data_IF_824795098382
#
_entry.id   IF_824795098382
#
_cell.length_a   1.000
_cell.length_b   1.000
_cell.length_c   1.000
_cell.angle_alpha   90.00
_cell.angle_beta   90.00
_cell.angle_gamma   90.00
#
_symmetry.space_group_name_H-M   'P 1'
#
loop_
_entity.id
_entity.type
_entity.pdbx_description
1 polymer ?
#
# COMPACT_ATOMS: atom_id res chain seq x y z
N UNK A 1 -15.24 51.35 50.48
CA UNK A 1 -14.52 50.33 50.80
C UNK A 1 -13.67 49.48 49.07
N UNK A 2 -12.80 50.08 48.89
CA UNK A 2 -11.25 49.51 49.07
C UNK A 2 -10.77 48.36 48.89
N UNK A 3 -10.64 47.66 48.04
CA UNK A 3 -10.03 46.44 48.30
C UNK A 3 -9.16 46.82 46.61
N UNK A 4 -7.71 46.93 47.75
CA UNK A 4 -6.35 46.94 46.63
C UNK A 4 -5.88 45.59 46.41
N UNK A 5 -5.04 45.93 45.54
CA UNK A 5 -3.99 44.83 45.09
C UNK A 5 -4.04 43.46 45.10
N UNK A 6 -3.84 42.48 44.33
CA UNK A 6 -2.18 42.43 44.27
C UNK A 6 -2.16 41.61 42.69
N UNK A 7 -1.71 42.11 42.09
CA UNK A 7 -0.46 41.99 40.92
C UNK A 7 0.66 41.09 41.62
N UNK A 8 0.77 39.68 41.03
CA UNK A 8 1.92 38.97 41.96
C UNK A 8 2.45 38.29 40.34
N UNK A 9 2.69 38.76 39.46
CA UNK A 9 4.09 38.55 39.02
C UNK A 9 4.19 36.84 39.13
N UNK A 10 4.44 36.15 39.11
CA UNK A 10 5.50 34.59 39.25
C UNK A 10 5.85 34.25 37.75
N UNK A 11 6.94 34.57 36.96
CA UNK A 11 7.57 33.54 36.56
C UNK A 11 7.48 32.67 35.27
N UNK A 12 7.77 32.77 34.13
CA UNK A 12 7.55 31.98 33.02
C UNK A 12 8.26 30.72 33.44
N UNK A 13 7.39 29.46 33.78
CA UNK A 13 8.01 28.18 33.80
C UNK A 13 8.41 27.50 32.37
N UNK A 14 9.34 28.48 31.64
CA UNK A 14 10.45 27.48 30.33
C UNK A 14 10.35 26.23 30.45
N UNK A 15 9.55 24.42 30.61
CA UNK A 15 9.63 23.50 30.86
C UNK A 15 9.97 22.66 29.83
N UNK A 16 11.12 22.43 29.34
CA UNK A 16 11.65 21.13 28.51
C UNK A 16 10.74 20.81 27.51
N UNK A 17 11.50 20.88 26.07
CA UNK A 17 11.34 20.08 25.20
C UNK A 17 11.80 18.63 25.44
N UNK A 18 10.95 17.97 25.44
CA UNK A 18 11.51 16.46 25.56
C UNK A 18 11.03 16.15 24.80
N UNK A 19 11.63 15.75 23.54
CA UNK A 19 10.82 15.10 22.51
C UNK A 19 10.39 13.70 22.48
N UNK A 20 8.35 13.81 22.60
CA UNK A 20 7.94 12.29 22.43
C UNK A 20 7.97 12.18 20.87
N UNK A 21 8.78 11.95 19.87
CA UNK A 21 9.00 11.42 18.86
C UNK A 21 7.92 10.06 18.60
N UNK A 22 6.62 10.52 18.94
CA UNK A 22 6.03 8.75 18.51
C UNK A 22 6.24 8.45 16.80
N UNK A 23 6.18 7.28 16.98
CA UNK A 23 6.84 7.00 15.57
C UNK A 23 5.51 7.16 14.89
N UNK A 24 5.20 8.10 13.91
CA UNK A 24 3.93 7.85 13.00
C UNK A 24 4.30 6.31 11.98
N UNK A 25 3.83 5.52 12.62
CA UNK A 25 3.42 4.05 12.28
C UNK A 25 2.70 4.51 10.93
N UNK A 26 3.22 5.05 9.87
CA UNK A 26 2.72 5.26 8.41
C UNK A 26 2.36 3.43 8.05
N UNK A 27 1.42 3.08 8.43
CA UNK A 27 0.78 1.62 7.81
C UNK A 27 0.17 1.72 6.19
N UNK A 28 1.45 1.76 5.67
CA UNK A 28 1.74 1.03 4.12
C UNK A 28 0.34 0.49 4.04
N UNK A 29 -0.83 0.88 3.91
CA UNK A 29 -2.29 0.15 3.46
C UNK A 29 -1.41 -0.23 2.42
N UNK A 30 -0.68 -1.64 2.01
CA UNK A 30 -0.88 -1.91 0.42
C UNK A 30 -1.89 -2.86 -0.17
N UNK A 31 -2.15 -2.33 -0.85
CA UNK A 31 -3.85 -2.97 -1.34
C UNK A 31 -2.94 -4.26 -2.05
N UNK A 32 -3.59 -4.94 -1.20
CA UNK A 32 -4.30 -6.48 -1.44
C UNK A 32 -4.73 -6.80 -2.21
N UNK A 33 -4.29 -6.92 -3.22
CA UNK A 33 -4.74 -7.47 -4.86
C UNK A 33 -4.96 -9.02 -4.15
N UNK A 34 -6.51 -9.33 -3.76
CA UNK A 34 -5.79 -10.89 -3.40
C UNK A 34 -5.95 -11.37 -5.41
N UNK A 35 -4.54 -12.22 -5.22
CA UNK A 35 -3.71 -13.21 -6.68
C UNK A 35 -4.94 -14.01 -6.32
N UNK A 36 -6.17 -14.09 -7.73
CA UNK A 36 -6.77 -14.75 -7.95
C UNK A 36 -5.89 -16.40 -8.54
N UNK A 37 -5.86 -17.35 -7.93
CA UNK A 37 -5.44 -18.27 -8.47
C UNK A 37 -5.79 -18.59 -9.97
N UNK A 38 -4.47 -18.85 -10.87
CA UNK A 38 -4.63 -18.76 -12.31
C UNK A 38 -5.34 -20.11 -12.65
N UNK A 39 -6.70 -19.95 -13.70
CA UNK A 39 -7.11 -21.06 -14.13
C UNK A 39 -6.37 -21.90 -15.00
N UNK A 40 -5.45 -22.72 -14.59
CA UNK A 40 -4.11 -22.87 -16.03
C UNK A 40 -4.94 -24.48 -16.64
N UNK A 41 -5.46 -24.77 -17.44
CA UNK A 41 -5.96 -25.41 -18.19
C UNK A 41 -4.89 -26.72 -19.72
N UNK A 42 -5.17 -27.02 -20.20
CA UNK A 42 -4.63 -27.79 -21.42
C UNK A 42 -4.60 -27.12 -22.49
N UNK A 43 -2.95 -26.78 -23.12
CA UNK A 43 -2.87 -26.08 -24.26
C UNK A 43 -3.45 -26.90 -25.43
N UNK A 44 -4.26 -26.42 -26.50
CA UNK A 44 -4.44 -26.91 -27.49
C UNK A 44 -3.15 -27.31 -29.13
N UNK A 45 -2.13 -26.51 -28.63
CA UNK A 45 -0.82 -26.30 -29.18
C UNK A 45 0.50 -27.01 -29.01
N UNK A 46 0.28 -27.30 -27.68
CA UNK A 46 1.26 -27.80 -27.21
C UNK A 46 1.33 -29.13 -26.05
N UNK A 47 1.39 -30.34 -26.22
CA UNK A 47 1.53 -31.40 -25.62
C UNK A 47 2.24 -31.41 -24.08
N UNK A 48 1.89 -31.32 -23.01
CA UNK A 48 2.45 -31.47 -21.49
C UNK A 48 2.89 -30.10 -21.17
N UNK A 49 2.03 -29.12 -21.86
CA UNK A 49 2.13 -27.56 -21.86
C UNK A 49 0.87 -27.27 -20.81
N UNK A 50 0.73 -26.15 -19.70
CA UNK A 50 -0.66 -25.83 -19.35
C UNK A 50 -0.83 -24.24 -19.91
N UNK A 51 -1.78 -23.53 -20.02
CA UNK A 51 -1.92 -22.42 -20.59
C UNK A 51 -3.08 -21.99 -19.84
N UNK A 52 -2.89 -20.51 -20.02
CA UNK A 52 -3.91 -19.65 -18.83
C UNK A 52 -3.96 -18.51 -19.56
N UNK A 53 -4.82 -17.31 -19.66
CA UNK A 53 -5.16 -15.93 -19.99
C UNK A 53 -5.20 -15.28 -18.99
N UNK A 54 -4.24 -14.07 -18.57
CA UNK A 54 -3.67 -13.23 -17.21
C UNK A 54 -4.80 -11.68 -18.17
N UNK A 55 -5.47 -11.41 -17.30
CA UNK A 55 -5.90 -9.56 -17.83
C UNK A 55 -4.59 -8.77 -16.70
N UNK A 56 -4.12 -8.05 -17.76
CA UNK A 56 -3.26 -7.01 -17.19
C UNK A 56 -3.53 -5.44 -17.27
N UNK A 57 -3.28 -4.59 -16.43
CA UNK A 57 -3.28 -3.10 -16.93
C UNK A 57 -3.01 -2.81 -18.18
N UNK A 58 -2.97 -1.66 -19.23
CA UNK A 58 -2.32 -1.55 -20.29
C UNK A 58 -0.65 -0.89 -19.80
N UNK A 59 -1.27 0.27 -18.90
CA UNK A 59 -0.17 1.05 -18.18
C UNK A 59 -0.42 0.63 -16.70
N UNK A 60 0.46 0.37 -15.86
CA UNK A 60 0.72 0.55 -14.67
C UNK A 60 0.74 1.46 -13.57
N UNK A 61 1.16 2.57 -14.49
CA UNK A 61 1.10 3.97 -13.86
C UNK A 61 -0.17 4.57 -13.23
N UNK A 62 -0.95 4.41 -14.28
CA UNK A 62 -2.66 4.21 -13.88
C UNK A 62 -3.07 5.27 -15.21
N UNK A 63 -1.99 6.26 -15.60
CA UNK A 63 -2.01 7.71 -16.96
C UNK A 63 -2.99 6.82 -17.96
N UNK A 64 -2.86 5.76 -18.31
CA UNK A 64 -3.40 5.02 -19.73
C UNK A 64 -4.66 4.19 -18.65
N UNK A 65 -5.94 4.14 -19.22
CA UNK A 65 -6.86 3.55 -19.53
C UNK A 65 -6.88 2.03 -19.97
N UNK A 66 -7.42 1.12 -19.96
CA UNK A 66 -7.45 -0.42 -20.50
C UNK A 66 -6.76 -1.45 -20.26
N UNK A 67 -7.04 -2.89 -20.62
CA UNK A 67 -6.58 -3.89 -19.67
C UNK A 67 -6.11 -4.52 -21.51
N UNK A 68 -5.33 -5.14 -21.31
CA UNK A 68 -5.00 -6.67 -21.91
C UNK A 68 -5.02 -7.84 -21.69
N UNK A 69 -5.46 -8.59 -22.80
CA UNK A 69 -5.16 -10.23 -22.28
C UNK A 69 -3.82 -10.74 -22.68
N UNK A 70 -3.23 -11.38 -21.79
CA UNK A 70 -1.75 -12.04 -21.93
C UNK A 70 -1.89 -13.94 -21.96
N UNK A 71 -1.98 -14.08 -22.95
CA UNK A 71 -1.54 -15.69 -23.20
C UNK A 71 0.26 -16.48 -22.61
N UNK A 72 -0.81 -17.27 -21.07
CA UNK A 72 0.93 -17.94 -20.50
C UNK A 72 0.44 -19.29 -20.72
N UNK A 73 2.23 -19.66 -20.98
CA UNK A 73 1.86 -20.85 -21.18
C UNK A 73 3.20 -21.44 -20.02
N UNK A 74 3.48 -22.83 -19.53
CA UNK A 74 3.91 -23.13 -18.39
C UNK A 74 4.16 -24.75 -18.62
N UNK A 75 5.58 -24.71 -18.85
CA UNK A 75 6.13 -26.33 -19.20
C UNK A 75 6.78 -26.85 -17.66
N UNK A 76 6.30 -28.01 -17.60
CA UNK A 76 6.78 -28.72 -16.45
C UNK A 76 9.03 -29.49 -16.74
N UNK A 77 10.09 -28.78 -15.95
CA UNK A 77 11.12 -29.22 -16.33
C UNK A 77 11.43 -31.11 -15.38
N UNK A 78 11.45 -31.87 -16.20
CA UNK A 78 12.11 -33.29 -15.41
C UNK A 78 12.96 -33.28 -15.38
#
# INVERSE_FOLDING_TARGET
MHARRAITTWVIAVTAVLGLSAPAQARLRTPSVASAAAAWGSCPEADGARCTTVRVPLDRSGALAGKIDLHVARVAVA
#
